data_IF_249088552238
#
_entry.id   IF_249088552238
#
_cell.length_a   1.000
_cell.length_b   1.000
_cell.length_c   1.000
_cell.angle_alpha   90.00
_cell.angle_beta   90.00
_cell.angle_gamma   90.00
#
_symmetry.space_group_name_H-M   'P 1'
#
loop_
_entity.id
_entity.type
_entity.pdbx_description
1 polymer ?
#
# COMPACT_ATOMS: atom_id res chain seq x y z
N UNK A 1 44.65 -1.33 -51.59
CA UNK A 1 44.73 -0.33 -51.79
C UNK A 1 43.33 0.24 -51.32
N UNK A 2 43.90 1.38 -50.72
CA UNK A 2 42.54 2.65 -50.55
C UNK A 2 41.25 2.21 -49.91
N UNK A 3 40.88 2.15 -48.73
CA UNK A 3 40.70 3.80 -48.14
C UNK A 3 38.90 3.78 -47.86
N UNK A 4 38.35 4.50 -46.54
CA UNK A 4 37.42 4.73 -46.49
C UNK A 4 36.97 5.69 -47.14
N UNK A 5 35.45 6.49 -46.71
CA UNK A 5 34.67 7.45 -46.80
C UNK A 5 33.32 7.14 -46.90
N UNK A 6 32.32 6.94 -45.57
CA UNK A 6 32.16 8.20 -44.84
C UNK A 6 30.96 9.35 -45.43
N UNK A 7 29.45 9.73 -44.45
CA UNK A 7 28.93 10.48 -44.83
C UNK A 7 28.18 10.76 -45.64
N UNK A 8 26.59 11.24 -45.38
CA UNK A 8 25.99 11.95 -44.67
C UNK A 8 24.03 11.63 -45.19
N UNK A 9 23.43 11.89 -43.49
CA UNK A 9 21.95 12.42 -43.50
C UNK A 9 21.31 12.39 -44.85
N UNK A 10 19.58 12.52 -44.00
CA UNK A 10 18.66 12.91 -44.67
C UNK A 10 17.80 12.47 -43.82
N UNK A 11 17.40 13.13 -42.20
CA UNK A 11 16.43 13.29 -42.22
C UNK A 11 15.17 14.09 -42.86
N UNK A 12 13.96 13.44 -41.98
CA UNK A 12 12.32 14.16 -42.25
C UNK A 12 12.00 13.26 -40.62
N UNK A 13 11.21 13.81 -40.59
CA UNK A 13 10.40 13.72 -39.01
C UNK A 13 9.37 13.80 -39.03
N UNK A 14 8.17 12.95 -38.38
CA UNK A 14 7.02 12.99 -37.41
C UNK A 14 5.71 13.06 -38.14
N UNK A 15 4.60 12.71 -38.23
CA UNK A 15 4.36 12.30 -36.33
C UNK A 15 3.38 11.13 -36.37
N UNK A 16 2.86 10.94 -35.18
CA UNK A 16 1.64 9.97 -34.73
C UNK A 16 2.08 8.18 -34.73
N UNK A 17 2.39 7.64 -33.54
CA UNK A 17 1.66 6.82 -32.85
C UNK A 17 2.23 7.19 -31.43
N UNK A 18 1.34 7.98 -30.48
CA UNK A 18 1.71 8.12 -28.87
C UNK A 18 1.83 6.33 -28.39
N UNK A 19 3.17 5.74 -28.10
CA UNK A 19 3.15 4.56 -27.74
C UNK A 19 3.70 4.96 -26.12
N UNK A 20 3.24 6.19 -25.74
CA UNK A 20 3.57 5.95 -23.84
C UNK A 20 3.62 5.00 -23.00
N UNK A 21 4.77 4.29 -23.28
CA UNK A 21 5.44 3.28 -22.33
C UNK A 21 5.93 3.78 -21.12
N UNK A 22 4.15 4.24 -19.86
CA UNK A 22 4.93 5.10 -18.72
C UNK A 22 5.84 3.76 -18.24
N UNK A 23 6.80 4.52 -17.77
CA UNK A 23 7.96 4.05 -17.21
C UNK A 23 7.75 4.29 -15.82
N UNK A 24 7.80 3.22 -15.05
CA UNK A 24 7.23 3.25 -13.52
C UNK A 24 8.73 3.36 -13.17
N UNK A 25 8.76 4.63 -13.18
CA UNK A 25 10.23 5.16 -12.29
C UNK A 25 9.96 4.91 -10.69
N UNK A 26 10.26 3.47 -10.46
CA UNK A 26 10.71 3.24 -8.97
C UNK A 26 11.68 4.28 -8.37
N UNK A 27 11.38 5.14 -8.45
CA UNK A 27 12.60 6.41 -7.10
C UNK A 27 12.03 6.72 -5.79
N UNK A 28 12.06 5.44 -5.40
CA UNK A 28 12.07 5.00 -3.90
C UNK A 28 13.42 4.61 -3.72
N UNK A 29 14.79 5.08 -3.28
CA UNK A 29 15.70 5.44 -3.06
C UNK A 29 16.04 5.65 -1.50
N UNK A 30 14.90 4.84 -0.89
CA UNK A 30 15.03 4.89 0.45
C UNK A 30 15.89 3.59 0.94
N UNK A 31 17.07 3.35 2.37
CA UNK A 31 17.02 2.32 2.56
C UNK A 31 16.47 2.14 3.87
N UNK A 32 15.42 1.44 3.46
CA UNK A 32 14.65 1.31 4.98
C UNK A 32 15.33 0.40 5.96
N UNK A 33 15.91 0.45 6.90
CA UNK A 33 16.13 0.04 7.96
C UNK A 33 15.49 -1.23 8.15
N UNK A 34 15.75 -2.58 7.57
CA UNK A 34 14.61 -3.80 7.47
C UNK A 34 14.37 -4.25 8.67
N UNK A 35 14.26 -3.31 9.94
CA UNK A 35 13.32 -3.57 11.37
C UNK A 35 12.28 -2.35 11.39
N UNK A 36 11.46 -1.37 10.08
CA UNK A 36 10.75 -0.84 10.85
C UNK A 36 9.60 -0.70 9.47
N UNK A 37 8.83 -1.21 9.51
CA UNK A 37 7.73 -1.48 8.70
C UNK A 37 6.99 -0.06 8.25
N UNK A 38 7.42 0.25 6.68
CA UNK A 38 6.89 1.54 6.41
C UNK A 38 5.64 2.22 6.95
N UNK A 39 6.01 3.64 7.48
CA UNK A 39 4.77 4.68 8.39
C UNK A 39 3.95 5.00 7.38
N UNK A 40 2.65 4.32 7.43
CA UNK A 40 1.76 4.76 6.98
C UNK A 40 0.74 5.64 7.74
N UNK A 41 -0.54 6.28 7.17
CA UNK A 41 -1.71 6.83 8.46
C UNK A 41 -2.08 5.41 8.99
N UNK A 42 -2.45 4.18 8.48
CA UNK A 42 -2.85 3.16 8.82
C UNK A 42 -2.16 2.70 10.33
N UNK A 43 -0.78 3.48 9.80
CA UNK A 43 0.21 2.80 11.12
C UNK A 43 -0.04 3.55 12.25
N UNK A 44 0.01 4.75 12.11
CA UNK A 44 -0.06 6.03 13.26
C UNK A 44 -1.60 5.84 13.34
N UNK A 45 -2.76 5.44 12.85
CA UNK A 45 -4.14 4.93 13.46
C UNK A 45 -4.17 3.97 14.31
N UNK A 46 -3.19 3.00 14.20
CA UNK A 46 -3.40 1.28 14.63
C UNK A 46 -2.46 1.71 16.31
N UNK A 47 -1.35 2.16 16.24
CA UNK A 47 -0.12 2.48 17.48
C UNK A 47 -0.96 3.68 18.46
N UNK A 48 -2.12 4.31 17.98
CA UNK A 48 -2.70 5.16 18.71
C UNK A 48 -3.98 5.18 18.84
N UNK A 49 -4.58 3.75 18.57
CA UNK A 49 -5.96 3.41 18.66
C UNK A 49 -6.96 4.49 18.09
N UNK A 50 -6.57 5.03 17.28
CA UNK A 50 -7.81 6.18 17.07
C UNK A 50 -8.82 5.83 16.40
N UNK A 51 -9.57 6.37 16.31
CA UNK A 51 -10.83 6.41 15.25
C UNK A 51 -10.71 6.41 13.92
N UNK A 52 -11.69 5.80 13.06
CA UNK A 52 -11.72 6.17 11.46
C UNK A 52 -12.44 7.16 11.12
N UNK A 53 -11.50 8.51 10.21
CA UNK A 53 -11.97 9.42 9.50
C UNK A 53 -12.68 9.14 8.98
N UNK A 54 -14.10 10.06 8.13
CA UNK A 54 -14.75 10.18 7.55
C UNK A 54 -14.53 9.67 5.40
N UNK A 55 -13.15 9.96 5.69
CA UNK A 55 -12.51 10.63 4.66
C UNK A 55 -11.28 9.31 4.22
N UNK A 56 -11.60 8.10 5.20
CA UNK A 56 -10.89 6.68 5.41
C UNK A 56 -11.79 5.80 5.07
N UNK A 57 -11.50 4.61 4.23
CA UNK A 57 -12.10 3.31 4.67
C UNK A 57 -10.67 2.45 4.78
N UNK A 58 -11.33 1.61 5.83
CA UNK A 58 -10.40 0.60 6.04
C UNK A 58 -11.15 -0.83 6.09
N UNK A 59 -10.72 -2.16 5.68
CA UNK A 59 -11.16 -3.71 5.26
C UNK A 59 -10.28 -4.07 5.55
N UNK A 60 -10.58 -5.16 6.01
CA UNK A 60 -10.08 -6.46 6.38
C UNK A 60 -10.39 -7.57 5.39
N UNK A 61 -9.54 -8.54 4.96
CA UNK A 61 -10.16 -9.77 3.80
C UNK A 61 -9.99 -10.87 4.20
N UNK A 62 -10.73 -11.56 4.06
CA UNK A 62 -10.06 -13.02 4.84
C UNK A 62 -10.18 -14.26 3.94
N UNK A 63 -10.51 -13.67 2.64
CA UNK A 63 -10.21 -14.40 1.21
C UNK A 63 -11.53 -14.19 0.83
N UNK A 64 -12.91 -14.90 0.52
CA UNK A 64 -14.16 -14.79 -0.07
C UNK A 64 -14.35 -13.84 0.71
N UNK A 65 -14.38 -13.50 2.13
CA UNK A 65 -15.15 -12.58 2.77
C UNK A 65 -14.17 -11.55 3.21
N UNK A 66 -14.93 -10.71 3.54
CA UNK A 66 -14.50 -8.85 4.31
C UNK A 66 -15.33 -8.27 5.26
N UNK A 67 -14.57 -7.55 5.92
CA UNK A 67 -15.01 -6.78 6.75
C UNK A 67 -14.28 -5.39 6.64
N UNK A 68 -15.48 -4.61 7.16
CA UNK A 68 -15.19 -2.98 6.78
C UNK A 68 -15.41 -2.16 7.83
N UNK A 69 -14.14 -1.35 8.35
CA UNK A 69 -14.81 -0.41 9.70
C UNK A 69 -15.68 0.35 9.60
N UNK A 70 -16.90 1.13 10.15
CA UNK A 70 -17.29 2.04 9.83
C UNK A 70 -16.67 3.19 10.07
N UNK A 71 -16.58 4.35 9.25
CA UNK A 71 -15.57 5.44 9.65
C UNK A 71 -16.80 6.40 10.82
N UNK A 72 -16.47 6.77 11.76
CA UNK A 72 -16.67 7.84 12.80
C UNK A 72 -17.52 7.33 13.93
N UNK A 73 -17.56 6.20 14.00
CA UNK A 73 -18.10 4.86 15.18
C UNK A 73 -17.73 5.19 16.05
N UNK A 74 -16.23 6.02 16.90
CA UNK A 74 -15.86 6.47 17.71
C UNK A 74 -14.95 5.04 18.38
N UNK A 75 -15.04 4.12 18.05
CA UNK A 75 -14.43 2.97 18.04
C UNK A 75 -12.83 3.09 17.67
N UNK A 76 -11.77 2.66 18.07
CA UNK A 76 -10.59 2.67 18.10
C UNK A 76 -10.08 1.81 16.76
N UNK A 77 -9.21 2.15 16.23
CA UNK A 77 -8.59 1.23 14.94
C UNK A 77 -8.04 -0.04 15.38
N UNK A 78 -7.09 0.00 16.08
CA UNK A 78 -6.63 -1.22 16.74
C UNK A 78 -7.37 -1.95 17.19
N UNK A 79 -8.35 -1.70 18.69
CA UNK A 79 -9.40 -2.39 18.91
C UNK A 79 -10.46 -2.93 18.21
N UNK A 80 -10.31 -2.48 17.12
CA UNK A 80 -11.73 -2.94 16.18
C UNK A 80 -11.35 -3.82 15.06
N UNK A 81 -9.66 -3.90 14.63
CA UNK A 81 -8.81 -4.91 13.75
C UNK A 81 -9.08 -6.49 15.18
N UNK A 82 -8.48 -5.66 16.90
CA UNK A 82 -8.56 -7.11 17.71
C UNK A 82 -9.80 -7.43 17.51
N UNK A 83 -11.15 -6.90 17.50
CA UNK A 83 -11.99 -7.67 17.65
C UNK A 83 -12.47 -8.39 16.50
N UNK A 84 -12.09 -8.04 14.93
CA UNK A 84 -11.98 -8.70 13.99
C UNK A 84 -11.48 -9.88 14.02
N UNK A 85 -10.12 -10.00 14.36
CA UNK A 85 -9.08 -11.32 14.44
C UNK A 85 -9.77 -11.88 15.63
N UNK A 86 -10.28 -11.80 16.72
CA UNK A 86 -11.06 -12.48 17.48
C UNK A 86 -11.96 -13.84 17.10
N UNK A 87 -13.07 -12.97 16.19
CA UNK A 87 -14.07 -13.41 15.54
C UNK A 87 -13.57 -14.58 14.24
N UNK A 88 -12.71 -14.03 13.19
CA UNK A 88 -12.29 -14.29 12.27
C UNK A 88 -10.91 -14.61 11.84
N UNK A 89 -10.42 -14.73 12.67
CA UNK A 89 -8.96 -14.85 13.20
C UNK A 89 -7.72 -14.33 11.86
N UNK A 90 -6.88 -14.57 11.17
CA UNK A 90 -5.99 -13.27 10.69
C UNK A 90 -6.47 -13.06 9.50
N UNK A 91 -6.20 -11.68 9.25
CA UNK A 91 -6.73 -11.30 7.91
C UNK A 91 -5.49 -11.82 6.79
N UNK A 92 -5.81 -12.28 5.48
CA UNK A 92 -5.05 -12.49 4.24
C UNK A 92 -4.26 -10.96 3.60
N UNK A 93 -5.58 -9.84 3.72
CA UNK A 93 -4.73 -8.59 3.03
C UNK A 93 -5.79 -7.37 4.12
N UNK A 94 -5.26 -6.28 3.88
CA UNK A 94 -5.77 -4.98 4.69
C UNK A 94 -5.94 -4.34 3.55
N UNK A 95 -6.86 -3.28 3.06
CA UNK A 95 -6.79 -2.10 1.98
C UNK A 95 -6.88 -1.32 2.78
N UNK A 96 -6.65 -0.31 2.84
CA UNK A 96 -6.55 1.62 3.71
C UNK A 96 -6.68 2.45 2.50
N UNK A 97 -7.91 2.85 2.58
CA UNK A 97 -7.68 3.73 1.49
C UNK A 97 -7.77 5.71 2.08
N UNK A 98 -6.95 6.45 2.12
CA UNK A 98 -6.96 7.86 2.14
C UNK A 98 -6.97 8.69 1.27
N UNK A 99 -7.91 9.67 1.34
CA UNK A 99 -7.37 11.14 0.47
C UNK A 99 -7.03 10.59 -1.07
N UNK A 100 -7.54 9.36 -1.73
CA UNK A 100 -7.52 9.43 -3.25
C UNK A 100 -6.57 8.03 -3.57
N UNK A 101 -5.89 7.65 -2.38
CA UNK A 101 -4.85 6.40 -2.56
C UNK A 101 -5.22 5.26 -2.37
N UNK A 102 -5.55 3.78 -2.69
CA UNK A 102 -5.62 2.76 -1.60
C UNK A 102 -4.57 2.13 -1.31
N UNK A 103 -3.90 1.62 -0.25
CA UNK A 103 -2.71 0.83 0.20
C UNK A 103 -3.72 0.06 0.16
N UNK A 104 -3.00 -1.16 0.03
CA UNK A 104 -3.04 -3.04 0.22
C UNK A 104 -2.16 -3.07 0.58
N UNK A 105 -2.13 -3.81 1.40
CA UNK A 105 -1.19 -4.84 2.43
C UNK A 105 -1.36 -6.50 2.48
N UNK A 106 -0.37 -7.21 2.40
CA UNK A 106 -0.21 -8.37 2.58
C UNK A 106 -0.40 -8.79 3.61
N UNK A 107 -0.61 -9.84 4.36
CA UNK A 107 -0.78 -10.24 5.62
C UNK A 107 0.93 -10.65 6.32
N UNK A 108 2.00 -10.85 5.25
CA UNK A 108 3.74 -10.52 5.50
C UNK A 108 4.20 -9.02 5.65
N UNK A 109 3.36 -7.97 5.09
CA UNK A 109 3.69 -6.64 5.35
C UNK A 109 2.83 -5.88 6.67
N UNK A 110 1.91 -6.47 6.83
CA UNK A 110 0.85 -6.18 7.93
C UNK A 110 0.95 -6.78 9.15
N UNK A 111 1.03 -7.73 9.35
CA UNK A 111 1.83 -8.49 10.38
C UNK A 111 2.56 -8.17 11.31
N UNK A 112 3.76 -7.57 11.10
CA UNK A 112 4.12 -6.92 12.57
C UNK A 112 3.20 -5.82 13.16
N UNK A 113 2.52 -5.14 12.68
CA UNK A 113 1.58 -4.33 13.54
C UNK A 113 0.59 -4.94 13.93
N UNK A 114 -0.01 -6.41 13.66
CA UNK A 114 -0.69 -7.17 14.28
C UNK A 114 -0.61 -8.08 15.51
N UNK A 115 0.64 -8.34 15.40
CA UNK A 115 1.67 -9.27 16.07
C UNK A 115 1.24 -8.46 17.98
N UNK A 116 1.72 -7.44 18.12
CA UNK A 116 1.68 -6.59 19.57
C UNK A 116 0.03 -6.64 19.55
N UNK A 117 -1.37 -6.62 18.46
CA UNK A 117 -2.50 -6.95 19.25
C UNK A 117 -3.09 -8.08 19.28
N UNK A 118 -2.55 -8.78 19.04
CA UNK A 118 -2.77 -10.66 19.10
C UNK A 118 -2.55 -11.06 21.15
N UNK A 119 -0.72 -10.31 20.89
CA UNK A 119 -0.51 -10.95 22.29
C UNK A 119 -1.19 -10.11 23.21
N UNK A 120 -2.17 -8.96 23.40
CA UNK A 120 -2.33 -8.38 24.26
C UNK A 120 -3.74 -8.81 24.16
N UNK A 121 -4.23 -9.67 23.27
CA UNK A 121 -5.80 -10.22 23.71
C UNK A 121 -5.95 -11.40 24.07
N UNK A 122 -5.05 -11.77 24.84
CA UNK A 122 -4.86 -13.14 25.96
C UNK A 122 -5.26 -12.36 27.58
#
# INVERSE_FOLDING_TARGET
>A
MLHNYSHSQTSRQDPRSHQKVASWRHSSKSKADAHHPPRTNLTALIERDAPLQSHSHLVLMYGPFQTEMVPEAGQGVASWIKDCIRRHGLPSLVRFDYHRRAQIFRRDQFQPWLEPLIDQAC
#
